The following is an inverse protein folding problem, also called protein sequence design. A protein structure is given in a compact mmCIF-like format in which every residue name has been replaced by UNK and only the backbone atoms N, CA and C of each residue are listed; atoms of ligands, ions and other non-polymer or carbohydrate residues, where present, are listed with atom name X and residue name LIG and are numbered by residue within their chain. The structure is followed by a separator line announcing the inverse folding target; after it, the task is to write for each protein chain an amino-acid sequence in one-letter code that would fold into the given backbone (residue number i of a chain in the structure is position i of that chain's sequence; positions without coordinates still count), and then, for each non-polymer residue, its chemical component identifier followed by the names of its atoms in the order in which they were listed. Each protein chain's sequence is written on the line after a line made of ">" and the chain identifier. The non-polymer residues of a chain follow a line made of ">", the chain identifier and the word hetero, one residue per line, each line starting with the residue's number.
data_IF_608418415695
#
_entry.id   IF_608418415695
#
_cell.length_a   1.000
_cell.length_b   1.000
_cell.length_c   1.000
_cell.angle_alpha   90.00
_cell.angle_beta   90.00
_cell.angle_gamma   90.00
#
_symmetry.space_group_name_H-M   'P 1'
#
loop_
_entity.id
_entity.type
_entity.pdbx_description
1 polymer ?
#
# COMPACT_ATOMS: atom_id res chain seq x y z
N UNK A 1 -19.20 -11.79 8.18
CA UNK A 1 -17.87 -11.96 8.25
C UNK A 1 -17.19 -11.21 9.16
N UNK A 2 -16.24 -11.82 10.02
CA UNK A 2 -15.46 -11.66 11.23
C UNK A 2 -14.76 -10.34 10.93
N UNK A 3 -14.34 -9.29 10.89
CA UNK A 3 -13.58 -8.34 10.29
C UNK A 3 -11.79 -8.47 10.56
N UNK A 4 -11.97 -9.20 11.82
CA UNK A 4 -10.89 -9.97 12.20
C UNK A 4 -9.90 -10.65 10.76
N UNK A 5 -11.01 -11.42 10.71
CA UNK A 5 -10.24 -12.50 9.90
C UNK A 5 -9.96 -12.27 8.84
N UNK A 6 -10.80 -11.46 7.91
CA UNK A 6 -10.44 -10.17 6.96
C UNK A 6 -9.44 -9.38 6.98
N UNK A 7 -9.01 -8.78 8.17
CA UNK A 7 -7.76 -8.15 8.37
C UNK A 7 -6.64 -8.98 8.59
N UNK A 8 -6.63 -10.21 9.05
CA UNK A 8 -5.52 -11.32 8.77
C UNK A 8 -5.38 -11.41 7.76
N UNK A 9 -6.47 -12.51 6.74
CA UNK A 9 -5.62 -12.98 5.54
C UNK A 9 -5.66 -11.69 4.94
N UNK A 10 -6.21 -10.61 4.15
CA UNK A 10 -5.68 -9.28 3.66
C UNK A 10 -4.31 -8.85 4.40
N UNK A 11 -4.25 -8.58 5.33
CA UNK A 11 -2.32 -8.29 5.88
C UNK A 11 -1.65 -9.29 5.23
N UNK A 12 -1.64 -10.57 5.43
CA UNK A 12 -0.70 -11.90 4.58
C UNK A 12 -0.63 -11.68 3.39
N UNK A 13 -1.98 -11.24 2.50
CA UNK A 13 -2.00 -11.27 1.09
C UNK A 13 -0.68 -9.96 0.62
N UNK A 14 -0.96 -8.79 1.42
CA UNK A 14 -0.72 -7.22 1.26
C UNK A 14 1.22 -7.98 1.42
N UNK A 15 1.72 -8.67 2.61
CA UNK A 15 3.04 -9.03 2.61
C UNK A 15 3.40 -9.83 1.55
N UNK A 16 2.43 -10.70 0.85
CA UNK A 16 3.26 -11.74 0.55
C UNK A 16 3.36 -11.13 -0.94
N UNK A 17 2.17 -10.69 -1.72
CA UNK A 17 2.54 -9.86 -2.72
C UNK A 17 3.75 -8.93 -2.94
N UNK A 18 3.60 -7.94 -1.95
CA UNK A 18 4.71 -6.80 -1.97
C UNK A 18 6.22 -7.88 -1.64
N UNK A 19 6.50 -9.03 -1.26
CA UNK A 19 7.81 -9.53 -1.27
C UNK A 19 7.59 -9.84 -2.50
N UNK A 20 6.82 -10.83 -3.72
CA UNK A 20 6.92 -11.43 -4.43
C UNK A 20 7.47 -10.13 -5.29
N UNK A 21 6.96 -8.54 -5.61
CA UNK A 21 7.17 -7.68 -6.43
C UNK A 21 8.73 -7.84 -6.04
N UNK A 22 8.96 -7.42 -4.86
CA UNK A 22 10.28 -6.44 -4.56
C UNK A 22 11.24 -8.10 -4.71
N UNK A 23 11.32 -9.18 -4.98
CA UNK A 23 12.00 -10.36 -5.74
C UNK A 23 12.26 -10.55 -7.35
N UNK A 24 10.58 -10.12 -7.98
CA UNK A 24 10.61 -9.75 -9.41
C UNK A 24 11.45 -8.74 -9.31
N UNK A 25 11.56 -7.72 -8.69
CA UNK A 25 12.69 -6.20 -9.26
C UNK A 25 13.91 -6.82 -8.92
N UNK A 26 14.54 -6.94 -7.67
CA UNK A 26 15.46 -7.52 -7.13
C UNK A 26 15.81 -8.36 -8.24
N UNK A 27 15.33 -9.87 -8.70
CA UNK A 27 15.81 -10.51 -9.78
C UNK A 27 15.79 -9.72 -11.16
N UNK A 28 15.50 -8.84 -11.42
CA UNK A 28 15.08 -7.81 -12.64
C UNK A 28 15.19 -6.48 -12.76
N UNK A 29 16.71 -6.31 -12.42
CA UNK A 29 16.91 -4.81 -12.19
C UNK A 29 17.01 -3.64 -13.13
N UNK A 30 16.43 -4.53 -14.62
CA UNK A 30 16.18 -3.27 -15.71
C UNK A 30 14.44 -2.81 -15.77
N UNK A 31 13.69 -3.73 -14.91
CA UNK A 31 12.38 -3.63 -14.69
C UNK A 31 12.16 -2.51 -13.52
N UNK A 32 11.75 -1.80 -14.18
CA UNK A 32 10.37 -0.55 -13.70
C UNK A 32 9.21 -0.35 -13.38
N UNK A 33 8.91 -0.95 -12.36
CA UNK A 33 7.61 -1.59 -11.56
C UNK A 33 7.07 0.14 -11.30
N UNK A 34 7.64 0.81 -11.13
CA UNK A 34 6.94 1.97 -10.42
C UNK A 34 8.10 3.48 -11.03
N UNK A 35 7.28 4.41 -11.68
CA UNK A 35 7.67 5.98 -11.98
C UNK A 35 8.23 6.69 -10.89
N UNK A 36 8.96 6.03 -9.96
CA UNK A 36 9.06 7.07 -8.89
C UNK A 36 10.16 7.79 -8.49
N UNK A 37 11.24 7.54 -9.50
CA UNK A 37 12.54 8.73 -9.70
C UNK A 37 12.70 9.18 -10.70
N UNK A 38 12.62 10.98 -10.76
CA UNK A 38 12.86 11.75 -11.65
C UNK A 38 14.23 12.24 -11.25
N UNK A 39 14.85 12.91 -12.31
CA UNK A 39 14.42 12.38 -13.55
C UNK A 39 14.40 10.84 -14.54
N UNK A 40 13.84 10.35 -14.58
CA UNK A 40 13.47 8.53 -14.91
C UNK A 40 14.01 8.73 -16.45
N UNK A 41 15.38 7.52 -16.53
CA UNK A 41 15.41 7.84 -18.22
C UNK A 41 14.49 7.08 -19.19
N UNK A 42 13.35 7.48 -19.46
CA UNK A 42 12.47 7.13 -20.25
C UNK A 42 12.80 5.96 -21.12
N UNK A 43 14.00 5.90 -21.66
CA UNK A 43 14.33 4.73 -22.28
C UNK A 43 14.42 3.59 -21.40
N UNK A 44 14.53 3.31 -20.31
CA UNK A 44 14.41 2.33 -19.40
C UNK A 44 13.34 1.54 -19.17
N UNK A 45 12.44 2.43 -19.03
CA UNK A 45 11.09 2.50 -18.21
C UNK A 45 10.51 1.47 -19.75
N UNK A 46 10.32 2.10 -20.80
CA UNK A 46 10.20 1.65 -21.96
C UNK A 46 10.76 0.85 -22.65
N UNK A 47 11.88 0.39 -22.36
CA UNK A 47 13.10 -0.95 -22.55
C UNK A 47 11.88 -2.10 -21.86
N UNK A 48 11.94 -1.92 -20.58
CA UNK A 48 11.78 -3.31 -19.93
C UNK A 48 10.53 -3.52 -20.09
N UNK A 49 8.99 -2.98 -20.91
CA UNK A 49 8.07 -2.89 -21.43
C UNK A 49 7.91 -3.65 -22.77
N UNK A 50 8.85 -3.14 -23.53
CA UNK A 50 8.76 -3.94 -24.84
C UNK A 50 9.63 -5.04 -24.71
N UNK A 51 10.59 -5.67 -23.91
CA UNK A 51 11.55 -6.72 -23.94
C UNK A 51 11.18 -7.73 -23.17
N UNK A 52 9.95 -7.54 -22.09
CA UNK A 52 9.43 -8.71 -20.96
C UNK A 52 8.17 -8.25 -20.70
N UNK A 53 6.94 -8.54 -21.86
CA UNK A 53 5.90 -7.94 -21.48
C UNK A 53 4.84 -8.31 -20.52
N UNK A 54 5.29 -9.81 -20.51
CA UNK A 54 4.55 -10.85 -20.41
C UNK A 54 5.19 -10.74 -18.59
N UNK A 55 6.34 -10.54 -18.49
CA UNK A 55 6.47 -10.20 -16.83
C UNK A 55 5.69 -8.89 -16.80
N UNK A 56 6.05 -8.04 -16.82
CA UNK A 56 5.21 -6.44 -16.63
C UNK A 56 3.54 -7.04 -16.29
N UNK A 57 2.89 -8.05 -17.08
CA UNK A 57 1.52 -8.52 -17.06
C UNK A 57 1.51 -9.14 -15.65
N UNK A 58 2.33 -10.20 -15.48
CA UNK A 58 2.24 -10.82 -14.06
C UNK A 58 2.36 -9.99 -12.96
N UNK A 59 3.67 -9.42 -13.19
CA UNK A 59 4.02 -8.43 -11.98
C UNK A 59 2.60 -7.23 -11.38
N UNK A 60 1.85 -6.51 -12.83
CA UNK A 60 0.31 -6.05 -12.48
C UNK A 60 -0.59 -6.86 -12.05
N UNK A 61 -0.50 -7.94 -12.57
CA UNK A 61 -1.88 -9.17 -11.83
C UNK A 61 -1.38 -8.75 -10.72
N UNK A 62 -0.15 -9.35 -9.79
CA UNK A 62 0.37 -9.24 -8.62
C UNK A 62 -0.04 -8.14 -7.63
N UNK A 63 0.17 -7.31 -8.76
CA UNK A 63 -0.20 -5.68 -8.03
C UNK A 63 -1.36 -5.35 -8.06
N UNK A 64 -2.09 -5.49 -8.63
CA UNK A 64 -3.74 -5.43 -8.57
C UNK A 64 -4.62 -6.51 -7.56
N UNK A 65 -3.97 -7.59 -6.86
CA UNK A 65 -3.97 -8.31 -5.73
C UNK A 65 -3.78 -8.02 -4.69
N UNK A 66 -2.48 -7.26 -4.56
CA UNK A 66 -1.79 -6.23 -3.53
C UNK A 66 -2.72 -5.22 -3.27
N UNK A 67 -3.17 -3.96 -4.33
CA UNK A 67 -4.30 -3.23 -3.72
C UNK A 67 -5.46 -3.86 -3.54
N UNK A 68 -6.53 -4.60 -3.89
CA UNK A 68 -7.44 -5.21 -3.19
C UNK A 68 -7.33 -6.03 -1.70
N UNK A 69 -5.93 -6.34 -1.33
CA UNK A 69 -5.56 -6.81 -0.06
C UNK A 69 -5.36 -5.66 0.85
N UNK A 70 -4.44 -4.73 0.55
CA UNK A 70 -4.54 -3.35 1.53
C UNK A 70 -5.67 -2.75 1.52
N UNK A 71 -6.31 -2.44 0.50
CA UNK A 71 -8.07 -2.17 0.94
C UNK A 71 -8.67 -2.88 1.80
N UNK A 72 -8.59 -4.26 1.63
CA UNK A 72 -9.71 -4.71 2.75
C UNK A 72 -8.84 -4.90 3.92
N UNK A 73 -7.73 -4.87 3.92
CA UNK A 73 -7.17 -4.54 5.41
C UNK A 73 -7.49 -3.56 6.04
N UNK A 74 -7.58 -2.33 5.53
CA UNK A 74 -8.02 -0.93 5.96
C UNK A 74 -9.56 -0.73 6.09
N UNK A 75 -9.95 -1.79 5.54
CA UNK A 75 -11.82 -1.24 5.68
C UNK A 75 -11.63 -2.01 6.92
N UNK A 76 -11.11 -3.29 7.29
CA UNK A 76 -11.12 -4.37 8.31
C UNK A 76 -10.98 -2.99 9.66
N UNK A 77 -9.86 -2.59 9.34
CA UNK A 77 -9.60 -1.46 10.46
C UNK A 77 -9.94 -0.18 10.56
N UNK A 78 -10.91 0.04 10.00
CA UNK A 78 -11.67 0.94 9.96
C UNK A 78 -13.21 0.32 11.26
N UNK A 79 -13.43 -0.92 10.61
CA UNK A 79 -14.24 -1.70 11.35
C UNK A 79 -14.28 -1.56 12.83
N UNK A 80 -12.79 -1.58 13.28
CA UNK A 80 -12.42 -1.60 14.48
C UNK A 80 -12.44 -0.20 15.29
N UNK A 81 -11.68 0.73 14.37
CA UNK A 81 -11.29 2.09 14.65
C UNK A 81 -13.01 3.33 15.28
N UNK A 82 -13.70 2.98 13.74
CA UNK A 82 -14.92 3.57 13.68
C UNK A 82 -15.85 3.96 15.05
N UNK A 83 -15.58 2.79 15.83
CA UNK A 83 -16.96 3.17 16.79
C UNK A 83 -16.28 4.01 17.38
N UNK A 84 -15.09 4.13 18.06
CA UNK A 84 -14.58 5.26 18.92
C UNK A 84 -14.17 6.84 18.24
N UNK A 85 -13.42 6.75 17.09
CA UNK A 85 -12.96 8.03 16.07
C UNK A 85 -13.36 7.87 15.01
N UNK A 86 -14.44 7.78 14.83
CA UNK A 86 -15.57 7.60 13.11
C UNK A 86 -14.87 8.47 11.91
N UNK A 87 -14.51 9.68 12.78
CA UNK A 87 -14.52 10.30 11.88
C UNK A 87 -12.82 10.54 11.09
N UNK A 88 -12.07 10.43 11.87
CA UNK A 88 -10.41 10.19 11.92
C UNK A 88 -10.03 8.80 10.81
N UNK A 89 -11.19 7.99 11.51
CA UNK A 89 -11.26 6.38 10.78
C UNK A 89 -11.79 6.36 9.41
N UNK A 90 -12.99 7.11 9.13
CA UNK A 90 -13.22 7.36 8.22
C UNK A 90 -12.81 8.15 6.64
N UNK A 91 -12.37 9.08 6.98
CA UNK A 91 -11.21 9.88 6.44
C UNK A 91 -10.35 9.11 5.91
N UNK A 92 -9.51 8.52 6.85
CA UNK A 92 -8.21 7.65 6.53
C UNK A 92 -8.61 6.34 5.37
N UNK A 93 -9.64 5.70 6.10
CA UNK A 93 -10.18 4.73 4.83
C UNK A 93 -10.56 5.23 3.46
N UNK A 94 -11.02 6.31 3.40
CA UNK A 94 -11.32 7.19 1.58
C UNK A 94 -10.58 7.40 1.78
N UNK A 95 -9.47 8.16 2.51
CA UNK A 95 -7.81 8.45 1.56
C UNK A 95 -7.25 6.71 1.13
N UNK A 96 -7.50 5.54 1.42
CA UNK A 96 -6.76 4.26 0.92
C UNK A 96 -7.51 4.11 0.09
N UNK A 97 -9.24 4.42 -0.05
CA UNK A 97 -9.55 3.86 -1.17
C UNK A 97 -9.46 4.89 -2.42
N UNK A 98 -9.40 6.17 -2.05
CA UNK A 98 -8.82 7.47 -3.37
C UNK A 98 -7.04 6.69 -3.40
N UNK A 99 -6.40 6.13 -2.97
CA UNK A 99 -4.80 5.85 -3.38
C UNK A 99 -4.86 4.13 -4.09
N UNK A 100 -5.81 3.50 -3.77
CA UNK A 100 -6.40 2.41 -4.60
C UNK A 100 -6.90 2.76 -6.10
N UNK A 101 -8.05 3.49 -5.97
CA UNK A 101 -7.96 3.93 -7.36
C UNK A 101 -7.09 4.42 -8.49
N UNK A 102 -5.91 5.42 -7.53
CA UNK A 102 -4.44 5.78 -8.35
C UNK A 102 -3.76 4.48 -8.62
N UNK A 103 -4.04 3.74 -7.91
CA UNK A 103 -2.98 2.57 -8.37
C UNK A 103 -3.40 1.72 -9.53
N UNK A 104 -5.02 1.73 -9.42
CA UNK A 104 -5.79 0.59 -10.22
C UNK A 104 -5.55 1.90 -11.82
N UNK A 105 -5.61 3.01 -11.83
CA UNK A 105 -5.47 3.63 -12.98
C UNK A 105 -3.99 3.34 -13.27
N UNK A 106 -2.45 3.47 -12.37
CA UNK A 106 -1.55 3.38 -13.15
C UNK A 106 -1.28 2.34 -13.62
N UNK A 107 -1.82 1.21 -12.70
CA UNK A 107 -1.41 -0.15 -13.58
C UNK A 107 -2.61 -0.43 -14.59
N UNK A 108 -3.74 -0.19 -14.83
CA UNK A 108 -4.18 0.45 -16.10
C UNK A 108 -3.49 0.38 -16.93
N UNK A 109 -2.37 1.85 -17.40
CA UNK A 109 -1.70 2.41 -18.25
C UNK A 109 -0.34 0.94 -18.51
N UNK A 110 0.29 0.84 -17.33
CA UNK A 110 1.11 -0.51 -17.47
C UNK A 110 0.55 -1.79 -18.21
N UNK A 111 -0.58 -2.10 -17.65
CA UNK A 111 -0.78 -3.14 -18.41
C UNK A 111 -1.53 -3.11 -20.28
N UNK A 112 -1.94 -1.61 -20.38
CA UNK A 112 -2.03 -1.32 -21.83
C UNK A 112 -0.96 -1.70 -22.64
N UNK A 113 0.03 -1.01 -21.83
CA UNK A 113 1.55 -0.74 -22.69
C UNK A 113 2.09 -2.19 -23.41
N UNK A 114 1.87 -3.31 -22.00
CA UNK A 114 2.79 -4.45 -22.20
C UNK A 114 1.80 -5.18 -23.32
N UNK A 115 0.44 -5.03 -23.03
CA UNK A 115 -0.36 -5.46 -24.04
C UNK A 115 -0.23 -5.28 -25.72
N UNK A 116 0.09 -3.69 -25.62
CA UNK A 116 0.62 -3.51 -26.55
C UNK A 116 1.96 -3.71 -27.60
N UNK A 117 2.67 -3.68 -26.49
CA UNK A 117 4.00 -4.28 -27.51
C UNK A 117 3.81 -5.72 -27.36
N UNK A 118 3.04 -6.57 -26.79
CA UNK A 118 2.80 -7.88 -27.15
C UNK A 118 2.23 -8.44 -28.67
N UNK A 119 1.44 -7.16 -28.60
CA UNK A 119 1.00 -7.25 -30.10
C UNK A 119 1.74 -6.94 -31.14
N UNK A 120 3.11 -6.50 -30.75
CA UNK A 120 3.81 -6.57 -31.82
C UNK A 120 4.20 -4.35 -31.43
N UNK A 121 3.21 -3.66 -31.33
CA UNK A 121 3.48 -2.15 -30.93
C UNK A 121 4.29 -1.79 -30.13
N UNK A 122 5.40 -1.39 -30.24
CA UNK A 122 6.44 -0.80 -29.29
C UNK A 122 5.88 0.35 -28.54
N UNK A 123 5.93 0.71 -27.22
CA UNK A 123 5.87 1.60 -26.59
C UNK A 123 7.25 2.70 -26.96
N UNK A 124 6.54 3.77 -27.15
CA UNK A 124 7.81 4.39 -27.60
C UNK A 124 7.93 6.22 -26.81
N UNK A 125 6.83 6.63 -26.63
CA UNK A 125 6.98 7.64 -25.17
C UNK A 125 5.58 7.56 -24.58
N UNK A 126 5.56 7.20 -23.57
CA UNK A 126 4.72 6.67 -22.62
C UNK A 126 4.61 8.50 -22.34
N UNK A 127 3.90 8.86 -21.43
CA UNK A 127 3.19 10.44 -20.60
C UNK A 127 3.82 10.30 -19.25
N UNK A 128 4.79 10.44 -19.29
CA UNK A 128 6.28 9.78 -17.53
C UNK A 128 6.00 11.23 -16.66
N UNK A 129 5.42 12.24 -17.23
CA UNK A 129 5.35 13.29 -16.34
C UNK A 129 3.59 12.69 -15.45
N UNK A 130 2.99 12.54 -16.30
CA UNK A 130 1.19 11.92 -16.16
C UNK A 130 1.85 10.83 -15.23
N UNK A 131 2.13 9.46 -15.14
CA UNK A 131 2.56 8.71 -14.42
C UNK A 131 3.29 9.08 -13.16
N UNK A 132 4.35 9.51 -13.49
CA UNK A 132 5.24 10.20 -11.97
C UNK A 132 4.15 11.49 -11.12
N UNK A 133 3.08 11.75 -11.97
CA UNK A 133 2.43 12.42 -11.07
C UNK A 133 1.50 11.74 -9.97
N UNK A 134 0.83 10.53 -10.82
CA UNK A 134 -0.07 9.80 -10.57
C UNK A 134 0.57 8.73 -9.47
N UNK A 135 1.90 8.12 -9.55
CA UNK A 135 2.84 7.32 -8.52
C UNK A 135 2.91 8.50 -7.39
N UNK A 136 3.11 9.64 -7.56
CA UNK A 136 3.09 10.65 -6.30
C UNK A 136 1.88 11.13 -5.71
N UNK A 137 0.92 11.24 -6.28
CA UNK A 137 -0.41 11.48 -5.61
C UNK A 137 -0.66 10.23 -4.66
N UNK A 138 -0.81 9.18 -5.13
CA UNK A 138 -1.01 7.74 -4.49
C UNK A 138 0.07 7.66 -3.32
N UNK A 139 0.98 8.13 -3.26
CA UNK A 139 2.05 7.91 -1.98
C UNK A 139 1.98 8.69 -1.19
N UNK A 140 1.30 9.94 -1.32
CA UNK A 140 1.02 11.30 -0.79
C UNK A 140 -0.10 10.97 -0.47
N UNK A 141 -1.16 10.45 -0.59
CA UNK A 141 -2.26 9.81 -0.50
C UNK A 141 -2.48 9.02 0.57
N UNK A 142 -1.60 8.03 0.57
CA UNK A 142 -1.18 7.05 1.49
C UNK A 142 -0.61 7.13 2.92
N UNK A 143 0.40 8.46 2.90
CA UNK A 143 0.70 8.95 4.11
C UNK A 143 -0.28 9.66 4.40
N UNK A 144 -1.37 10.60 3.73
CA UNK A 144 -2.22 11.15 4.82
C UNK A 144 -3.22 10.22 5.23
N UNK A 145 -3.59 8.96 3.89
CA UNK A 145 -4.41 7.99 4.90
C UNK A 145 -3.41 7.59 6.14
N UNK A 146 -2.72 7.37 6.44
CA UNK A 146 -2.05 6.47 7.19
C UNK A 146 -1.67 7.45 8.67
N UNK A 147 -1.79 8.86 8.85
CA UNK A 147 -1.99 10.12 9.64
C UNK A 147 -3.44 9.55 10.38
N UNK A 148 -4.20 9.54 9.57
CA UNK A 148 -5.67 10.01 9.98
C UNK A 148 -6.32 8.67 10.45
N UNK A 149 -5.60 7.49 9.93
CA UNK A 149 -5.77 6.34 10.58
C UNK A 149 -4.98 5.45 11.76
N UNK A 150 -4.09 6.41 12.43
CA UNK A 150 -2.97 6.67 13.71
C UNK A 150 -3.76 7.27 14.29
N UNK A 151 -4.41 8.84 14.31
CA UNK A 151 -5.38 9.45 15.06
C UNK A 151 -6.81 8.41 15.37
N UNK A 152 -7.23 7.33 14.74
CA UNK A 152 -8.50 6.95 14.74
C UNK A 152 -8.38 5.59 15.75
N UNK A 153 -6.70 5.38 15.73
CA UNK A 153 -6.21 4.47 16.68
C UNK A 153 -6.11 4.12 18.44
N UNK A 154 -7.05 3.44 18.93
CA UNK A 154 -7.03 3.32 20.31
C UNK A 154 -5.42 3.49 21.16
N UNK A 155 -5.14 4.26 22.08
CA UNK A 155 -3.53 4.29 22.55
C UNK A 155 -4.00 3.39 24.22
N UNK A 156 -4.92 2.64 24.42
CA UNK A 156 -5.16 1.49 25.48
C UNK A 156 -4.09 0.65 24.72
N UNK A 157 -2.71 0.44 25.37
CA UNK A 157 -1.75 -0.94 24.76
C UNK A 157 -0.72 -0.13 24.19
N UNK A 158 0.12 -1.42 24.36
CA UNK A 158 1.63 -1.34 23.68
C UNK A 158 1.31 -1.19 22.28
N UNK A 159 0.65 -1.85 21.55
CA UNK A 159 0.66 -2.53 20.23
C UNK A 159 0.02 -0.71 18.81
N UNK A 160 -1.21 -1.00 19.93
CA UNK A 160 -1.52 0.45 19.20
C UNK A 160 -0.92 2.05 18.72
N UNK A 161 0.08 1.67 20.17
CA UNK A 161 1.39 2.95 20.52
C UNK A 161 2.57 2.72 19.37
N UNK A 162 2.58 1.41 19.20
CA UNK A 162 3.88 0.84 18.21
C UNK A 162 3.00 1.47 16.61
N UNK A 163 1.93 0.83 16.66
CA UNK A 163 1.43 0.97 15.24
C UNK A 163 1.00 2.79 15.09
N UNK A 164 1.05 3.24 16.03
CA UNK A 164 1.12 5.04 15.71
C UNK A 164 2.23 5.64 15.54
N UNK A 165 2.93 5.26 15.91
CA UNK A 165 4.27 5.73 16.16
C UNK A 165 4.95 5.63 14.89
N UNK A 166 4.52 3.76 14.21
CA UNK A 166 5.25 3.68 12.95
C UNK A 166 4.34 4.25 11.80
N UNK A 167 3.03 4.18 12.09
CA UNK A 167 2.31 5.40 10.76
C UNK A 167 2.97 6.43 10.94
N UNK A 168 2.96 7.68 12.10
CA UNK A 168 3.76 8.67 11.98
C UNK A 168 5.38 8.80 11.78
N UNK A 169 5.80 7.58 12.05
CA UNK A 169 7.25 7.62 11.28
C UNK A 169 7.21 7.01 9.57
N UNK A 170 6.34 7.28 9.22
CA UNK A 170 5.80 6.57 7.91
C UNK A 170 5.91 8.04 6.69
N UNK A 171 5.34 8.90 7.33
CA UNK A 171 5.70 10.44 6.96
C UNK A 171 6.57 11.36 6.85
N UNK A 172 7.42 11.35 7.83
CA UNK A 172 9.01 11.71 7.46
C UNK A 172 9.97 11.13 6.97
N UNK A 173 9.42 9.84 6.77
CA UNK A 173 10.48 8.21 5.58
C UNK A 173 9.68 8.61 4.48
N UNK A 174 8.40 8.89 4.15
CA UNK A 174 8.18 9.10 2.53
C UNK A 174 8.18 10.48 2.02
N UNK A 175 8.57 11.42 2.86
CA UNK A 175 9.45 13.27 2.78
C UNK A 175 10.51 12.43 2.06
N UNK A 176 11.50 11.89 3.21
CA UNK A 176 13.00 11.78 3.32
C UNK A 176 13.03 11.46 1.59
N UNK A 177 12.53 9.69 1.25
CA UNK A 177 12.59 9.22 0.68
C UNK A 177 12.15 9.79 -1.22
N UNK A 178 11.67 10.79 -1.18
CA UNK A 178 10.92 12.08 -2.06
C UNK A 178 12.64 12.61 -2.66
N UNK A 179 13.17 13.21 -1.39
CA UNK A 179 14.25 14.04 -1.61
C UNK A 179 15.27 13.75 -2.22
N UNK A 180 15.06 12.27 -1.18
CA UNK A 180 16.45 11.51 -1.95
C UNK A 180 16.14 10.32 -2.20
N UNK A 181 16.28 10.23 -3.36
CA UNK A 181 16.11 8.74 -3.67
C UNK A 181 16.68 7.59 -3.59
N UNK A 182 17.86 8.09 -2.98
CA UNK A 182 19.09 6.79 -2.28
C UNK A 182 18.33 6.03 -0.84
N UNK A 183 17.47 7.23 -0.35
CA UNK A 183 16.38 6.79 0.90
C UNK A 183 15.14 5.91 0.63
N UNK A 184 14.49 5.84 -0.59
CA UNK A 184 13.40 5.39 -0.79
C UNK A 184 13.16 4.05 0.27
N UNK A 185 14.14 2.98 0.18
CA UNK A 185 13.82 1.75 1.21
C UNK A 185 13.79 2.68 2.26
N UNK A 186 13.86 3.90 2.80
CA UNK A 186 13.19 4.25 4.39
C UNK A 186 11.92 4.07 4.17
N UNK A 187 11.27 4.53 3.16
CA UNK A 187 9.60 4.50 3.20
C UNK A 187 8.95 3.19 3.15
N UNK A 188 9.11 1.70 2.96
CA UNK A 188 9.25 0.82 2.48
C UNK A 188 9.06 -0.08 3.68
N UNK A 189 10.10 0.10 4.74
CA UNK A 189 10.45 -0.69 5.68
C UNK A 189 9.12 -0.43 6.73
N UNK A 190 9.32 1.17 7.38
CA UNK A 190 8.16 1.10 8.24
C UNK A 190 6.75 0.76 7.79
N UNK A 191 6.09 1.21 6.55
CA UNK A 191 4.87 0.55 5.99
C UNK A 191 4.82 -0.94 6.00
N UNK A 192 5.75 -1.83 5.76
CA UNK A 192 5.69 -3.18 5.88
C UNK A 192 5.41 -3.60 7.45
N UNK A 193 5.96 -2.97 8.05
CA UNK A 193 6.11 -3.18 9.71
C UNK A 193 4.70 -2.56 10.14
N UNK A 194 3.84 -1.42 9.21
CA UNK A 194 2.56 -0.75 10.28
C UNK A 194 1.51 -2.41 9.49
N UNK A 195 1.63 -3.00 8.25
CA UNK A 195 1.24 -4.45 7.75
C UNK A 195 1.23 -5.38 9.02
N UNK A 196 2.55 -5.93 9.24
CA UNK A 196 2.69 -6.74 10.40
C UNK A 196 2.25 -6.51 11.23
N UNK A 197 2.26 -5.36 12.06
CA UNK A 197 1.97 -5.02 13.15
C UNK A 197 0.26 -5.06 13.14
N UNK A 198 -0.24 -4.94 12.21
CA UNK A 198 -1.97 -5.10 12.01
C UNK A 198 -2.18 -6.01 11.58
N UNK A 199 -1.39 -7.42 11.18
CA UNK A 199 -1.85 -8.51 11.09
C UNK A 199 -1.82 -9.30 12.60
N UNK A 200 -0.76 -8.82 13.56
CA UNK A 200 -0.99 -9.49 14.74
C UNK A 200 -2.20 -8.29 15.45
N UNK A 201 -2.34 -7.06 15.31
CA UNK A 201 -3.34 -6.34 16.11
C UNK A 201 -4.85 -7.38 15.72
N UNK A 202 -4.97 -7.55 14.48
CA UNK A 202 -6.13 -8.39 13.82
C UNK A 202 -6.44 -10.00 14.55
N UNK A 203 -5.39 -10.45 15.04
CA UNK A 203 -5.18 -11.49 15.60
C UNK A 203 -5.51 -11.85 17.12
N UNK A 204 -4.99 -10.81 17.71
CA UNK A 204 -5.03 -10.20 19.35
C UNK A 204 -6.45 -9.99 19.55
N UNK A 205 -7.55 -9.77 18.68
CA UNK A 205 -8.83 -9.23 18.93
C UNK A 205 -9.13 -8.08 19.32
N UNK A 206 -9.90 -7.56 19.05
CA UNK A 206 -10.54 -6.41 20.12
C UNK A 206 -10.12 -6.80 21.54
N UNK A 207 -9.43 -6.43 22.48
CA UNK A 207 -9.70 -6.80 23.64
C UNK A 207 -11.11 -7.26 24.18
N UNK A 208 -11.55 -8.42 24.75
CA UNK A 208 -12.77 -8.83 24.59
C UNK A 208 -13.37 -8.50 25.80
N UNK A 209 -14.66 -7.47 25.75
CA UNK A 209 -15.97 -6.87 26.89
C UNK A 209 -15.36 -6.76 28.00
N UNK A 210 -14.28 -6.67 28.96
CA UNK A 210 -13.38 -6.11 30.03
C UNK A 210 -14.35 -4.55 29.68
N UNK A 211 -14.03 -3.82 28.98
CA UNK A 211 -14.13 -2.08 28.69
C UNK A 211 -15.55 -1.85 28.72
N UNK A 212 -16.31 -2.88 28.70
CA UNK A 212 -18.51 -2.73 28.38
C UNK A 212 -18.85 -2.62 30.02
N UNK A 213 -18.27 -2.86 31.12
CA UNK A 213 -19.14 -2.82 32.33
C UNK A 213 -20.22 -4.07 32.22
N UNK A 214 -20.01 -5.05 31.39
CA UNK A 214 -20.94 -6.34 32.00
C UNK A 214 -20.86 -7.20 32.89
N UNK A 215 -21.54 -7.01 34.08
CA UNK A 215 -21.42 -7.59 35.25
C UNK A 215 -21.16 -9.43 34.84
N UNK A 216 -19.96 -10.23 35.55
CA UNK A 216 -19.88 -11.20 35.39
C UNK A 216 -21.08 -12.08 36.42
N UNK A 217 -22.14 -12.29 35.17
CA UNK A 217 -23.50 -12.77 35.85
C UNK A 217 -22.53 -14.55 36.57
N UNK A 218 -22.35 -14.24 37.49
CA UNK A 218 -22.13 -16.05 38.18
C UNK A 218 -22.98 -16.55 38.26
#
# INVERSE_FOLDING_TARGET
>A
MNADRIGVGAGVATVVCGLVLSAIAFANPGLYLQPSGFPMPVGRFVQATNTAPDLVLVSFAIDMVYVIAYVALFVALHGRTARRRRAFATVGAAGVGLVAVADMIENAFFVTYALQAKAGIPLTDPPAVLLHLITHVKIYGLVVALAFLALALPLDGRLPRVLVALMAVTVPASVLGMVMPSAEPLRVIPQTAVVLCLIVYFRRGAPAREALGEPRVA
#
